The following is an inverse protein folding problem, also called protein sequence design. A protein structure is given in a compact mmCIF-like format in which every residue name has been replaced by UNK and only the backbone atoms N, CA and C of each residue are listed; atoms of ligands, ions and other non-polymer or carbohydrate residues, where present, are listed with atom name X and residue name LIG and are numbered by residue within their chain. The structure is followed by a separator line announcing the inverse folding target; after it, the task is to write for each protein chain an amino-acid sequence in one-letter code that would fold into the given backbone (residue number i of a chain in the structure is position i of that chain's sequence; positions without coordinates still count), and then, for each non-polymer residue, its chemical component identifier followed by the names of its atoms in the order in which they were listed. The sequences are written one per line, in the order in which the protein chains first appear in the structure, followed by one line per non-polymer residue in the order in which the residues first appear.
data_IF_231705320823
#
_entry.id   IF_231705320823
#
_cell.length_a   1.000
_cell.length_b   1.000
_cell.length_c   1.000
_cell.angle_alpha   90.00
_cell.angle_beta   90.00
_cell.angle_gamma   90.00
#
_symmetry.space_group_name_H-M   'P 1'
#
loop_
_entity.id
_entity.type
_entity.pdbx_description
1 polymer ?
#
# COMPACT_ATOMS: atom_id res chain seq x y z
N UNK A 1 -6.15 23.72 -10.10
CA UNK A 1 -6.94 22.32 -9.95
C UNK A 1 -6.55 21.36 -10.03
N UNK A 2 -6.46 20.30 -9.05
CA UNK A 2 -5.62 19.17 -8.91
C UNK A 2 -6.28 17.98 -9.91
N UNK A 3 -5.81 17.60 -10.37
CA UNK A 3 -5.76 16.99 -11.88
C UNK A 3 -4.42 15.67 -11.10
N UNK A 4 -5.23 14.61 -10.19
CA UNK A 4 -4.28 13.57 -10.06
C UNK A 4 -3.68 13.01 -11.08
N UNK A 5 -2.35 11.96 -11.13
CA UNK A 5 -1.51 11.55 -12.05
C UNK A 5 -2.12 10.41 -12.56
N UNK A 6 -3.01 9.69 -11.74
CA UNK A 6 -3.90 8.67 -11.78
C UNK A 6 -5.54 8.48 -11.14
N UNK A 7 -6.26 7.67 -12.01
CA UNK A 7 -7.90 7.99 -11.14
C UNK A 7 -8.07 7.59 -9.99
N UNK A 8 -8.76 8.11 -9.00
CA UNK A 8 -8.98 7.87 -7.69
C UNK A 8 -10.26 6.48 -7.81
N UNK A 9 -10.05 5.51 -6.92
CA UNK A 9 -10.75 4.33 -6.97
C UNK A 9 -11.93 4.76 -6.03
N UNK A 10 -13.40 5.14 -6.30
CA UNK A 10 -14.25 5.43 -5.88
C UNK A 10 -15.72 4.64 -5.75
N UNK A 11 -15.45 3.25 -4.25
CA UNK A 11 -16.83 2.43 -4.75
C UNK A 11 -18.18 2.54 -4.52
N UNK A 12 -19.10 2.14 -4.82
CA UNK A 12 -20.41 2.74 -4.44
C UNK A 12 -21.31 0.77 -4.36
N UNK A 13 -20.52 0.45 -3.53
CA UNK A 13 -21.39 -1.08 -3.72
C UNK A 13 -22.70 -0.94 -2.76
N UNK A 14 -23.62 -2.01 -3.67
CA UNK A 14 -25.10 -2.38 -3.52
C UNK A 14 -25.53 -2.09 -2.35
N UNK A 15 -24.60 -3.00 -1.01
CA UNK A 15 -25.11 -3.30 -0.03
C UNK A 15 -24.47 -2.21 0.79
N UNK A 16 -23.71 -1.38 0.39
CA UNK A 16 -22.80 -0.08 1.28
C UNK A 16 -21.79 -0.53 2.00
N UNK A 17 -21.07 -2.01 1.86
CA UNK A 17 -19.81 -2.22 2.67
C UNK A 17 -18.84 -1.92 1.72
N UNK A 18 -18.45 -1.04 2.17
CA UNK A 18 -16.76 0.07 1.29
C UNK A 18 -16.07 -1.09 2.00
N UNK A 19 -16.16 -1.19 2.74
CA UNK A 19 -14.75 -2.06 3.66
C UNK A 19 -14.50 -3.47 2.97
N UNK A 20 -15.39 -3.90 2.86
CA UNK A 20 -15.38 -5.19 1.97
C UNK A 20 -15.05 -5.28 0.38
N UNK A 21 -15.95 -4.08 0.16
CA UNK A 21 -15.67 -3.88 -1.41
C UNK A 21 -13.97 -3.43 -1.81
N UNK A 22 -13.45 -2.75 -0.92
CA UNK A 22 -11.79 -2.27 -1.03
C UNK A 22 -11.05 -3.43 -0.91
N UNK A 23 -11.73 -3.97 0.19
CA UNK A 23 -10.19 -5.10 1.08
C UNK A 23 -10.58 -6.48 -0.43
N UNK A 24 -12.06 -6.42 -1.24
CA UNK A 24 -12.15 -7.37 -2.70
C UNK A 24 -10.90 -6.60 -3.64
N UNK A 25 -10.82 -5.63 -3.51
CA UNK A 25 -10.20 -4.92 -4.82
C UNK A 25 -8.04 -5.16 -4.56
N UNK A 26 -8.22 -4.69 -3.12
CA UNK A 26 -7.00 -5.17 -3.00
C UNK A 26 -6.66 -6.43 -2.81
N UNK A 27 -7.28 -7.42 -2.80
CA UNK A 27 -7.01 -9.00 -2.62
C UNK A 27 -6.69 -9.14 -4.45
N UNK A 28 -7.90 -9.09 -5.19
CA UNK A 28 -8.02 -9.59 -6.42
C UNK A 28 -6.75 -8.98 -7.63
N UNK A 29 -6.24 -7.61 -6.99
CA UNK A 29 -5.44 -7.14 -7.60
C UNK A 29 -3.68 -7.34 -7.04
N UNK A 30 -3.87 -7.57 -6.03
CA UNK A 30 -2.36 -7.64 -5.10
C UNK A 30 -1.83 -8.88 -4.93
N UNK A 31 -3.05 -9.93 -4.28
CA UNK A 31 -2.86 -10.90 -2.97
C UNK A 31 -2.90 -12.49 -4.01
N UNK A 32 -4.01 -12.37 -4.77
CA UNK A 32 -4.60 -13.72 -5.85
C UNK A 32 -5.89 -12.63 -6.61
N UNK A 33 -6.01 -13.21 -8.17
CA UNK A 33 -6.50 -12.98 -8.91
C UNK A 33 -8.08 -14.03 -8.23
N UNK A 34 -9.19 -13.66 -9.50
CA UNK A 34 -10.00 -14.55 -8.91
C UNK A 34 -9.43 -16.17 -9.41
N UNK A 35 -9.17 -16.95 -10.70
CA UNK A 35 -8.51 -18.37 -10.44
C UNK A 35 -7.59 -18.08 -9.41
N UNK A 36 -7.18 -17.70 -8.17
CA UNK A 36 -6.43 -17.93 -7.32
C UNK A 36 -5.04 -17.85 -7.90
N UNK A 37 -4.72 -17.03 -9.12
CA UNK A 37 -3.35 -17.19 -9.11
C UNK A 37 -2.42 -15.64 -8.74
N UNK A 38 -1.55 -15.71 -8.12
CA UNK A 38 -0.93 -14.71 -6.97
C UNK A 38 0.12 -14.09 -8.50
N UNK A 39 -0.33 -12.45 -8.40
CA UNK A 39 -0.04 -11.81 -10.13
C UNK A 39 1.76 -11.46 -9.29
N UNK A 40 2.49 -11.30 -10.38
CA UNK A 40 3.87 -11.52 -10.39
C UNK A 40 4.09 -9.68 -9.77
N UNK A 41 4.46 -8.81 -9.15
CA UNK A 41 4.82 -7.87 -8.78
C UNK A 41 6.51 -7.64 -8.80
N UNK A 42 6.98 -6.32 -9.40
CA UNK A 42 8.31 -6.40 -9.68
C UNK A 42 8.51 -4.46 -9.28
N UNK A 43 9.63 -3.97 -9.12
CA UNK A 43 9.77 -2.34 -9.05
C UNK A 43 10.30 -2.07 -10.32
N UNK A 44 10.30 -0.96 -10.47
CA UNK A 44 11.36 -0.67 -12.03
C UNK A 44 12.59 -1.12 -12.05
N UNK A 45 13.38 -1.57 -10.81
CA UNK A 45 14.72 -2.05 -10.74
C UNK A 45 14.66 -3.58 -11.17
N UNK A 46 12.78 -4.24 -11.06
CA UNK A 46 13.31 -5.83 -10.87
C UNK A 46 13.12 -6.20 -9.84
N UNK A 47 13.29 -5.44 -8.92
CA UNK A 47 12.99 -6.60 -7.69
C UNK A 47 11.79 -6.83 -7.37
N UNK A 48 11.29 -8.06 -6.84
CA UNK A 48 9.60 -8.50 -6.99
C UNK A 48 9.37 -7.88 -5.29
N UNK A 49 8.16 -7.88 -5.66
CA UNK A 49 7.03 -7.58 -4.14
C UNK A 49 5.94 -7.88 -4.12
N UNK A 50 6.19 -8.31 -3.11
CA UNK A 50 4.98 -9.52 -1.99
C UNK A 50 3.73 -8.33 -1.39
N UNK A 51 2.82 -8.93 -1.73
CA UNK A 51 1.59 -7.88 -0.88
C UNK A 51 0.78 -9.34 -0.06
N UNK A 52 0.63 -8.96 1.30
CA UNK A 52 0.74 -9.78 2.00
C UNK A 52 -1.27 -9.73 2.36
N UNK A 53 -1.84 -10.63 2.24
CA UNK A 53 -3.73 -10.19 2.35
C UNK A 53 -3.94 -9.50 3.88
N UNK A 54 -2.85 -9.35 4.82
CA UNK A 54 -2.91 -9.05 6.19
C UNK A 54 -3.01 -7.57 5.93
N UNK A 55 -1.88 -7.55 5.34
CA UNK A 55 -1.68 -5.73 4.85
C UNK A 55 -2.82 -4.62 4.83
N UNK A 56 -3.74 -5.40 4.21
CA UNK A 56 -4.84 -4.61 4.10
C UNK A 56 -5.87 -3.57 5.38
N UNK A 57 -5.54 -4.44 6.17
CA UNK A 57 -6.21 -3.72 7.27
C UNK A 57 -4.89 -2.75 8.01
N UNK A 58 -4.11 -2.75 7.90
CA UNK A 58 -2.91 -2.21 8.42
C UNK A 58 -2.82 -0.94 7.52
N UNK A 59 -3.01 -1.03 6.12
CA UNK A 59 -2.39 0.11 5.20
C UNK A 59 -3.79 0.99 4.92
N UNK A 60 -5.08 0.29 4.91
CA UNK A 60 -6.18 1.15 4.34
C UNK A 60 -7.26 1.18 5.65
N UNK A 61 -7.48 0.98 6.57
CA UNK A 61 -8.12 1.50 7.75
C UNK A 61 -7.12 2.33 9.11
N UNK A 62 -8.03 2.99 9.90
CA UNK A 62 -7.30 4.00 10.94
C UNK A 62 -8.41 3.39 12.20
N UNK A 63 -7.22 3.79 13.22
CA UNK A 63 -7.83 3.29 14.62
C UNK A 63 -7.90 5.01 15.50
N UNK A 64 -9.40 5.27 15.49
CA UNK A 64 -9.49 6.66 15.88
C UNK A 64 -9.44 6.65 17.57
N UNK A 65 -9.59 5.29 17.95
CA UNK A 65 -9.18 5.04 19.55
C UNK A 65 -8.18 4.59 19.87
N UNK A 66 -6.90 4.77 19.02
CA UNK A 66 -5.48 4.29 19.43
C UNK A 66 -5.33 4.73 21.11
N UNK A 67 -5.67 5.72 21.55
CA UNK A 67 -4.76 6.12 22.14
C UNK A 67 -6.29 5.40 23.46
N UNK A 68 -7.33 4.66 23.01
CA UNK A 68 -7.75 4.19 24.59
C UNK A 68 -7.53 2.15 24.45
N UNK A 69 -6.37 2.63 23.79
CA UNK A 69 -5.57 1.18 23.94
C UNK A 69 -6.11 0.18 23.19
N UNK A 70 -7.23 0.47 21.83
CA UNK A 70 -7.57 -0.20 21.00
C UNK A 70 -6.30 -0.34 20.27
N UNK A 71 -6.64 -1.90 19.47
CA UNK A 71 -5.37 -2.22 18.67
C UNK A 71 -5.96 -2.49 17.37
N UNK A 72 -7.19 -2.26 17.27
CA UNK A 72 -7.80 -3.02 16.18
C UNK A 72 -8.68 -1.78 15.50
N UNK A 73 -7.97 -1.96 13.90
CA UNK A 73 -9.16 -0.18 13.58
C UNK A 73 -10.06 -1.19 12.59
N UNK A 74 -11.39 -0.88 12.62
CA UNK A 74 -12.33 -1.33 11.92
C UNK A 74 -13.30 -0.43 10.67
N UNK A 75 -12.81 1.17 10.60
CA UNK A 75 -12.55 2.25 10.29
C UNK A 75 -11.99 2.06 8.85
N UNK A 76 -12.46 2.37 7.32
CA UNK A 76 -11.53 2.79 6.51
C UNK A 76 -11.14 3.73 6.23
N UNK A 77 -10.19 4.29 5.66
CA UNK A 77 -9.63 5.09 5.35
C UNK A 77 -9.76 5.50 4.38
N UNK A 78 -10.92 6.03 3.97
CA UNK A 78 -11.64 6.46 2.44
C UNK A 78 -10.24 7.00 1.38
N UNK A 79 -9.68 8.03 2.16
CA UNK A 79 -8.22 8.39 1.34
C UNK A 79 -7.05 7.66 1.29
N UNK A 80 -7.01 6.93 1.80
CA UNK A 80 -6.04 5.27 1.55
C UNK A 80 -6.60 4.68 0.72
N UNK A 81 -7.89 4.20 0.26
CA UNK A 81 -8.40 3.49 -0.05
C UNK A 81 -8.86 3.75 -1.52
N UNK A 82 -8.97 4.67 -2.05
CA UNK A 82 -9.63 5.58 -3.11
C UNK A 82 -8.18 5.69 -3.60
N UNK A 83 -7.03 5.79 -3.33
CA UNK A 83 -5.37 5.43 -4.06
C UNK A 83 -5.16 4.02 -4.66
N UNK A 84 -5.88 2.87 -4.34
CA UNK A 84 -5.41 1.43 -3.89
C UNK A 84 -4.92 1.50 -5.33
N UNK A 85 -5.44 1.41 -6.39
CA UNK A 85 -4.91 1.14 -7.38
C UNK A 85 -3.80 1.78 -7.52
N UNK A 86 -3.03 2.93 -7.13
CA UNK A 86 -1.89 3.84 -7.33
C UNK A 86 -0.56 3.00 -7.10
N UNK A 87 -0.79 2.13 -6.33
CA UNK A 87 0.50 1.36 -5.45
C UNK A 87 0.50 0.67 -6.90
N UNK A 88 0.40 0.00 -7.58
CA UNK A 88 0.85 -0.75 -8.94
C UNK A 88 2.00 0.19 -9.90
N UNK A 89 0.87 1.89 -10.10
CA UNK A 89 1.19 2.55 -10.96
C UNK A 89 2.73 3.17 -10.67
N UNK A 90 2.96 3.18 -9.08
CA UNK A 90 4.11 3.55 -8.17
C UNK A 90 5.12 2.61 -8.54
N UNK A 91 4.78 1.60 -8.28
CA UNK A 91 6.15 0.30 -9.02
C UNK A 91 6.44 0.41 -10.07
N UNK A 92 5.83 0.78 -10.98
CA UNK A 92 5.84 0.77 -12.92
C UNK A 92 6.40 2.16 -13.11
N UNK A 93 6.25 2.69 -11.87
CA UNK A 93 6.90 4.79 -12.68
C UNK A 93 6.35 4.71 -13.85
N UNK A 94 4.43 4.60 -13.95
CA UNK A 94 3.98 5.20 -15.16
C UNK A 94 3.48 6.67 -15.70
N UNK A 95 3.90 7.22 -14.68
CA UNK A 95 3.77 8.70 -14.52
C UNK A 95 4.49 9.50 -12.62
N UNK A 96 5.00 10.67 -12.93
CA UNK A 96 5.63 11.53 -11.96
C UNK A 96 6.86 11.15 -11.35
N UNK A 97 7.26 11.68 -10.68
CA UNK A 97 8.81 11.64 -10.16
C UNK A 97 8.44 11.18 -8.44
N UNK A 98 9.23 10.06 -8.86
CA UNK A 98 9.10 9.07 -7.74
C UNK A 98 10.74 9.17 -7.09
N UNK A 99 10.59 9.25 -5.62
CA UNK A 99 11.80 9.75 -4.72
C UNK A 99 12.06 8.63 -3.77
N UNK A 100 13.42 8.03 -4.06
CA UNK A 100 13.49 6.59 -2.89
C UNK A 100 14.16 7.42 -1.99
N UNK A 101 13.53 6.70 -0.63
CA UNK A 101 14.15 6.50 0.38
C UNK A 101 14.22 5.49 1.16
N UNK A 102 15.32 5.20 2.41
CA UNK A 102 15.65 4.17 2.62
C UNK A 102 15.37 4.61 4.38
N UNK A 103 14.85 3.95 5.04
CA UNK A 103 14.66 4.36 6.56
C UNK A 103 15.25 2.80 7.44
N UNK A 104 15.99 3.27 8.30
CA UNK A 104 16.63 2.03 9.13
C UNK A 104 16.17 2.15 10.88
N UNK A 105 15.76 1.24 11.20
CA UNK A 105 15.32 0.84 12.56
C UNK A 105 15.21 0.20 13.04
N UNK A 106 15.25 0.07 14.38
CA UNK A 106 15.80 -1.53 15.29
C UNK A 106 14.29 -2.02 15.58
N UNK A 107 13.84 -2.99 15.67
CA UNK A 107 12.29 -3.61 15.72
C UNK A 107 13.15 -5.40 16.78
N UNK A 108 12.65 -5.64 18.37
CA UNK A 108 12.87 -6.30 18.45
C UNK A 108 14.48 -6.61 18.72
N UNK A 109 15.42 -5.64 18.80
CA UNK A 109 16.47 -5.64 19.29
C UNK A 109 17.30 -6.02 17.51
N UNK A 110 16.57 -5.86 16.45
CA UNK A 110 17.42 -6.47 15.25
C UNK A 110 17.06 -5.35 14.44
N UNK A 111 18.45 -4.75 14.10
CA UNK A 111 18.41 -4.03 12.59
C UNK A 111 17.36 -4.55 11.29
N UNK A 112 16.19 -3.36 11.00
CA UNK A 112 15.30 -3.37 9.98
C UNK A 112 15.14 -1.96 8.76
N UNK A 113 15.20 -2.48 7.91
CA UNK A 113 15.12 -1.25 6.78
C UNK A 113 13.80 -1.52 6.14
N UNK A 114 12.91 -0.01 5.67
CA UNK A 114 12.13 0.42 5.01
C UNK A 114 12.47 1.03 3.54
N UNK A 115 11.89 0.40 2.69
CA UNK A 115 11.91 1.67 1.18
C UNK A 115 10.78 2.21 1.20
N UNK A 116 10.76 3.40 0.91
CA UNK A 116 9.62 4.51 0.77
C UNK A 116 9.98 5.30 -1.04
N UNK A 117 8.96 4.69 -1.17
CA UNK A 117 8.71 5.33 -3.16
C UNK A 117 7.73 6.50 -2.86
N UNK A 118 8.01 7.57 -2.60
CA UNK A 118 7.89 9.19 -2.77
C UNK A 118 6.86 9.87 -4.04
N UNK A 119 5.95 9.87 -4.26
CA UNK A 119 5.56 10.74 -5.89
C UNK A 119 5.44 12.01 -5.15
N UNK A 120 6.04 12.67 -6.09
CA UNK A 120 6.15 14.29 -5.36
C UNK A 120 5.02 14.79 -5.72
N UNK A 121 4.64 14.89 -7.12
CA UNK A 121 3.20 15.45 -7.92
C UNK A 121 2.07 15.20 -7.08
N UNK A 122 2.18 14.22 -5.94
CA UNK A 122 0.85 13.56 -5.64
C UNK A 122 0.90 13.63 -3.68
N UNK A 123 2.12 14.05 -3.30
CA UNK A 123 2.64 13.53 -1.64
C UNK A 123 2.45 12.22 -1.47
N UNK A 124 2.88 11.38 -2.32
CA UNK A 124 2.21 9.93 -2.25
C UNK A 124 3.13 9.01 -1.37
N UNK A 125 3.07 8.14 -0.67
CA UNK A 125 4.12 7.17 -0.20
C UNK A 125 3.78 6.16 0.08
N UNK A 126 4.71 5.10 -0.76
CA UNK A 126 4.45 3.53 -0.57
C UNK A 126 5.97 3.31 0.29
N UNK A 127 5.08 2.42 1.12
CA UNK A 127 6.38 1.40 2.15
C UNK A 127 6.39 0.29 2.17
N UNK A 128 7.49 -0.29 2.07
CA UNK A 128 7.88 -1.51 2.01
C UNK A 128 8.82 -2.19 3.09
N UNK A 129 8.95 -3.14 3.52
CA UNK A 129 9.87 -3.88 4.41
C UNK A 129 10.99 -4.60 3.38
N UNK A 130 12.33 -3.84 3.48
CA UNK A 130 13.04 -5.07 2.54
C UNK A 130 14.45 -5.37 3.24
N UNK A 131 13.56 -6.54 2.88
CA UNK A 131 14.55 -7.69 3.37
C UNK A 131 16.59 -7.29 3.52
N UNK A 132 17.01 -8.15 3.88
CA UNK A 132 18.65 -8.05 3.48
C UNK A 132 19.32 -8.77 2.60
N UNK A 133 18.53 -9.65 1.92
CA UNK A 133 18.40 -10.98 0.88
C UNK A 133 17.97 -10.03 -0.09
N UNK A 134 19.00 -9.30 -1.21
CA UNK A 134 18.32 -8.97 -2.23
C UNK A 134 17.87 -9.33 -3.21
N UNK A 135 17.29 -10.59 -3.20
CA UNK A 135 16.94 -11.74 -3.67
C UNK A 135 15.31 -11.69 -3.43
N UNK A 136 15.23 -11.80 -1.79
CA UNK A 136 14.24 -11.66 -1.38
C UNK A 136 12.87 -10.37 -2.02
N UNK A 137 11.65 -10.95 -1.62
CA UNK A 137 10.79 -9.33 -2.27
C UNK A 137 10.95 -8.29 -1.52
N UNK A 138 10.79 -7.56 -1.68
CA UNK A 138 10.12 -6.05 -0.63
C UNK A 138 8.60 -6.51 -0.36
N UNK A 139 8.20 -6.10 0.78
CA UNK A 139 7.15 -6.90 1.39
C UNK A 139 6.45 -5.40 1.46
N UNK A 140 5.14 -5.55 1.37
CA UNK A 140 4.23 -4.38 1.08
C UNK A 140 4.03 -3.72 2.96
N UNK A 141 3.62 -2.76 3.21
CA UNK A 141 3.18 -2.58 4.68
C UNK A 141 2.19 -2.03 4.29
N UNK A 142 2.63 -0.30 3.75
CA UNK A 142 1.63 0.31 3.41
C UNK A 142 1.44 2.06 2.61
N UNK A 143 0.59 2.26 2.38
CA UNK A 143 0.76 3.80 1.23
C UNK A 143 -0.52 4.60 1.76
N UNK A 144 0.06 5.62 1.66
CA UNK A 144 -1.25 6.85 2.54
C UNK A 144 -0.44 8.31 1.69
N UNK A 145 -1.07 9.32 1.20
CA UNK A 145 -1.07 10.70 1.06
C UNK A 145 -0.48 10.95 2.27
N UNK A 146 -0.09 12.23 2.05
CA UNK A 146 1.42 12.81 3.12
C UNK A 146 0.75 14.56 3.39
N UNK A 147 -0.16 15.06 2.68
CA UNK A 147 -0.43 16.02 2.91
C UNK A 147 -2.33 16.26 3.13
#
# INVERSE_FOLDING_TARGET
MGQHLWKLLRLKPADGDLWKAYRRVYVETYVRDRDGVEPLFRDWRGRPVKFGIDAFKHAFTRNPNFREGLHHSTELDLRRAERILWIKEVLEVSAGTISLYLEQFKQDNKPKRRKLFYVVEEAYVVVFNDPPDPNAPLQFVSAYPTS
#
